data_IF_352075180682
#
_entry.id   IF_352075180682
#
_cell.length_a   1.000
_cell.length_b   1.000
_cell.length_c   1.000
_cell.angle_alpha   90.00
_cell.angle_beta   90.00
_cell.angle_gamma   90.00
#
_symmetry.space_group_name_H-M   'P 1'
#
loop_
_entity.id
_entity.type
_entity.pdbx_description
1 polymer ?
#
# COMPACT_ATOMS: atom_id res chain seq x y z
N UNK A 1 -19.08 -40.76 47.46
CA UNK A 1 -20.23 -39.68 46.80
C UNK A 1 -19.88 -39.46 45.21
N UNK A 2 -19.91 -39.93 44.71
CA UNK A 2 -19.61 -39.95 43.59
C UNK A 2 -20.75 -38.87 42.75
N UNK A 3 -20.59 -37.62 41.97
CA UNK A 3 -21.20 -36.70 41.16
C UNK A 3 -20.28 -36.29 39.53
N UNK A 4 -20.20 -36.44 38.60
CA UNK A 4 -19.78 -36.04 37.39
C UNK A 4 -20.90 -34.85 36.92
N UNK A 5 -20.63 -33.84 36.79
CA UNK A 5 -21.91 -32.80 35.46
C UNK A 5 -20.32 -32.31 34.45
N UNK A 6 -20.72 -32.96 33.71
CA UNK A 6 -20.57 -32.87 32.17
C UNK A 6 -20.66 -31.00 31.79
N UNK A 7 -19.40 -30.70 31.02
CA UNK A 7 -19.14 -29.61 29.79
C UNK A 7 -20.41 -28.96 29.72
N UNK A 8 -20.10 -27.89 29.17
CA UNK A 8 -20.10 -27.02 27.69
C UNK A 8 -19.27 -26.50 27.31
N UNK A 9 -18.89 -26.91 26.74
CA UNK A 9 -18.00 -26.42 25.57
C UNK A 9 -18.87 -24.88 24.39
N UNK A 10 -17.81 -23.56 24.88
CA UNK A 10 -17.86 -22.54 23.99
C UNK A 10 -16.15 -22.22 23.50
N UNK A 11 -16.21 -22.53 22.38
CA UNK A 11 -16.89 -22.33 21.15
C UNK A 11 -17.04 -20.66 20.58
N UNK A 12 -15.10 -20.52 20.78
CA UNK A 12 -14.59 -19.26 20.56
C UNK A 12 -13.43 -19.36 20.01
N UNK A 13 -13.61 -19.67 18.06
CA UNK A 13 -13.14 -19.24 17.06
C UNK A 13 -12.10 -17.93 17.69
N UNK A 14 -10.68 -18.66 18.00
CA UNK A 14 -9.41 -17.57 18.38
C UNK A 14 -9.63 -16.98 16.96
N UNK A 15 -10.01 -15.92 15.91
CA UNK A 15 -9.84 -15.34 14.87
C UNK A 15 -8.17 -15.72 14.90
N UNK A 16 -7.48 -15.86 13.84
CA UNK A 16 -6.33 -15.67 13.13
C UNK A 16 -5.82 -14.33 13.21
N UNK A 17 -5.38 -14.35 14.62
CA UNK A 17 -4.76 -12.78 14.73
C UNK A 17 -3.10 -13.16 14.20
N UNK A 18 -2.85 -11.96 13.22
CA UNK A 18 -1.17 -11.95 13.43
C UNK A 18 -0.56 -12.73 12.57
N UNK A 19 -0.85 -13.12 11.37
CA UNK A 19 0.35 -13.11 10.53
C UNK A 19 1.03 -12.01 10.21
N UNK A 20 1.94 -11.05 11.12
CA UNK A 20 2.70 -9.90 11.42
C UNK A 20 3.54 -9.47 9.37
N UNK A 21 3.37 -10.18 8.13
CA UNK A 21 4.34 -10.10 6.97
C UNK A 21 3.13 -10.35 5.99
N UNK A 22 1.58 -10.16 6.42
CA UNK A 22 0.88 -9.69 4.79
C UNK A 22 0.83 -8.67 4.60
N UNK A 23 1.28 -7.82 3.97
CA UNK A 23 0.77 -6.38 3.39
C UNK A 23 -0.61 -6.35 3.95
N UNK A 24 -0.84 -5.20 4.40
CA UNK A 24 -2.48 -4.95 4.95
C UNK A 24 -3.23 -4.14 3.53
N UNK A 25 -3.72 -4.90 2.54
CA UNK A 25 -4.33 -4.35 0.94
C UNK A 25 -5.48 -3.64 1.75
N UNK A 26 -6.42 -3.78 2.61
CA UNK A 26 -7.67 -3.06 3.07
C UNK A 26 -6.85 -1.51 3.86
N UNK A 27 -6.04 -1.19 4.38
CA UNK A 27 -5.38 -0.01 4.51
C UNK A 27 -4.66 0.71 3.23
N UNK A 28 -4.07 -0.09 2.57
CA UNK A 28 -3.60 0.95 1.66
C UNK A 28 -4.64 1.40 0.60
N UNK A 29 -6.27 0.49 0.37
CA UNK A 29 -7.26 0.81 -0.40
C UNK A 29 -8.27 1.94 0.09
N UNK A 30 -7.94 2.03 1.44
CA UNK A 30 -8.34 3.22 2.23
C UNK A 30 -7.78 4.56 1.82
N UNK A 31 -6.78 4.45 2.22
CA UNK A 31 -5.89 5.30 2.30
C UNK A 31 -5.56 6.30 0.30
N UNK A 32 -6.07 4.79 -0.54
CA UNK A 32 -5.98 5.46 -1.52
C UNK A 32 -7.30 6.47 -1.95
N UNK A 33 -8.48 5.58 -1.36
CA UNK A 33 -9.83 6.00 -1.48
C UNK A 33 -9.92 7.38 -0.90
N UNK A 34 -8.78 7.96 0.36
CA UNK A 34 -9.07 8.86 0.90
C UNK A 34 -8.22 10.23 0.16
N UNK A 35 -7.51 9.66 -0.39
CA UNK A 35 -6.32 10.40 -1.45
C UNK A 35 -7.20 11.24 -2.49
N UNK A 36 -8.35 10.15 -3.44
CA UNK A 36 -8.77 10.62 -4.25
C UNK A 36 -9.92 11.65 -4.10
N UNK A 37 -10.80 11.26 -2.39
CA UNK A 37 -12.17 12.07 -1.99
C UNK A 37 -11.59 13.78 -1.79
N UNK A 38 -9.96 13.57 -1.85
CA UNK A 38 -9.48 15.00 -1.28
C UNK A 38 -9.44 16.12 -2.83
N UNK A 39 -9.45 15.31 -3.82
CA UNK A 39 -9.73 16.14 -4.99
C UNK A 39 -10.56 17.09 -4.89
N UNK A 40 -11.93 17.18 -4.39
CA UNK A 40 -12.66 17.83 -4.50
C UNK A 40 -12.66 19.08 -3.32
N UNK A 41 -11.76 18.88 -2.17
CA UNK A 41 -12.17 19.62 -1.22
C UNK A 41 -10.68 20.53 -1.24
N UNK A 42 -10.69 21.31 -0.43
CA UNK A 42 -9.65 22.51 0.26
C UNK A 42 -9.46 22.11 1.72
N UNK A 43 -8.36 20.46 1.81
CA UNK A 43 -7.83 20.67 3.19
C UNK A 43 -6.73 20.84 3.76
N UNK A 44 -6.79 21.07 4.67
CA UNK A 44 -5.45 21.99 5.51
C UNK A 44 -4.54 20.76 5.63
N UNK A 45 -3.27 22.00 5.71
CA UNK A 45 -1.71 21.27 5.54
C UNK A 45 -1.41 20.31 6.37
N UNK A 46 -2.08 20.04 7.42
CA UNK A 46 -1.89 18.72 8.29
C UNK A 46 -2.24 17.56 7.87
N UNK A 47 -3.57 17.52 7.51
CA UNK A 47 -4.42 16.62 6.93
C UNK A 47 -3.64 15.97 5.34
N UNK A 48 -2.54 17.38 5.16
CA UNK A 48 -2.01 16.87 3.18
C UNK A 48 -0.80 16.34 3.95
N UNK A 49 -0.75 16.27 5.39
CA UNK A 49 0.82 15.79 5.16
C UNK A 49 0.79 14.56 5.65
N UNK A 50 -0.18 14.41 6.76
CA UNK A 50 -0.43 12.79 7.48
C UNK A 50 -0.87 11.99 6.10
N UNK A 51 -1.62 12.42 5.28
CA UNK A 51 -1.43 11.54 3.89
C UNK A 51 -0.61 11.07 3.32
N UNK A 52 0.14 12.31 3.01
CA UNK A 52 1.62 11.92 2.31
C UNK A 52 2.64 11.06 3.03
N UNK A 53 2.65 10.77 4.68
CA UNK A 53 3.64 10.10 5.01
C UNK A 53 2.71 8.61 4.77
N UNK A 54 1.47 8.49 5.22
CA UNK A 54 0.74 7.46 4.76
C UNK A 54 1.21 6.74 3.45
N UNK A 55 1.02 7.44 2.67
CA UNK A 55 1.38 7.08 0.82
C UNK A 55 2.26 6.40 1.08
N UNK A 56 3.46 7.31 1.13
CA UNK A 56 4.70 6.81 1.18
C UNK A 56 5.25 5.80 2.14
N UNK A 57 4.07 5.50 3.03
CA UNK A 57 4.91 4.50 3.68
C UNK A 57 4.35 2.98 3.35
N UNK A 58 3.58 3.18 2.25
CA UNK A 58 2.25 2.23 1.65
C UNK A 58 3.38 1.63 0.67
N UNK A 59 4.36 2.84 -0.25
CA UNK A 59 4.88 2.53 -0.98
C UNK A 59 5.88 1.77 -0.87
N UNK A 60 6.57 2.20 0.77
CA UNK A 60 7.92 1.80 1.00
C UNK A 60 7.60 0.11 1.38
N UNK A 61 6.46 -0.02 1.67
CA UNK A 61 5.89 -1.41 1.62
C UNK A 61 6.28 -2.40 0.16
N UNK A 62 5.32 -1.62 -0.49
CA UNK A 62 4.91 -2.55 -1.57
C UNK A 62 6.24 -2.52 -2.88
N UNK A 63 6.58 -1.51 -2.68
CA UNK A 63 8.10 -1.39 -4.04
C UNK A 63 9.44 -2.56 -3.76
N UNK A 64 9.73 -3.13 -2.36
CA UNK A 64 10.35 -4.14 -2.64
C UNK A 64 9.86 -5.42 -3.56
N UNK A 65 9.30 -5.83 -3.12
CA UNK A 65 8.38 -7.18 -3.48
C UNK A 65 7.93 -6.49 -5.39
N UNK A 66 7.57 -5.63 -5.72
CA UNK A 66 7.43 -5.48 -7.14
C UNK A 66 8.94 -5.18 -7.78
N UNK A 67 9.85 -4.64 -6.83
CA UNK A 67 11.64 -4.88 -8.02
C UNK A 67 12.25 -6.85 -7.36
N UNK A 68 11.44 -7.12 -6.50
CA UNK A 68 11.70 -8.39 -6.72
C UNK A 68 11.13 -9.56 -7.77
N UNK A 69 9.95 -8.67 -7.99
CA UNK A 69 9.38 -9.85 -9.75
C UNK A 69 9.97 -9.00 -10.28
N UNK A 70 10.28 -7.86 -10.66
CA UNK A 70 10.67 -7.39 -11.94
C UNK A 70 11.80 -8.39 -12.23
N UNK A 71 12.90 -8.71 -11.00
CA UNK A 71 14.00 -9.63 -11.05
C UNK A 71 13.77 -10.91 -11.61
N UNK A 72 12.63 -11.52 -11.47
CA UNK A 72 12.29 -12.64 -11.85
C UNK A 72 12.05 -12.98 -13.22
N UNK A 73 12.01 -11.11 -14.16
CA UNK A 73 11.70 -11.29 -15.56
C UNK A 73 13.01 -11.62 -16.59
N UNK A 74 13.20 -11.64 -17.69
CA UNK A 74 14.01 -12.11 -18.44
C UNK A 74 14.80 -10.81 -18.57
N UNK A 75 15.89 -10.75 -18.11
CA UNK A 75 16.83 -9.35 -17.44
C UNK A 75 17.46 -8.39 -19.26
N UNK A 76 16.93 -8.78 -20.36
CA UNK A 76 16.98 -8.37 -21.85
C UNK A 76 15.77 -8.01 -22.17
N UNK A 77 14.73 -8.06 -21.67
CA UNK A 77 13.22 -7.88 -22.59
C UNK A 77 12.52 -6.52 -22.13
N UNK A 78 12.45 -5.62 -23.08
CA UNK A 78 11.93 -4.25 -22.97
C UNK A 78 10.80 -4.29 -21.92
N UNK A 79 10.23 -4.94 -21.39
CA UNK A 79 9.28 -5.18 -20.55
C UNK A 79 10.09 -5.37 -18.86
N UNK A 80 11.16 -5.82 -18.85
CA UNK A 80 12.07 -5.96 -17.61
C UNK A 80 12.47 -4.32 -17.22
N UNK A 81 12.99 -3.56 -18.49
CA UNK A 81 13.43 -2.39 -18.61
C UNK A 81 12.16 -1.31 -18.18
N UNK A 82 10.98 -1.32 -19.10
CA UNK A 82 10.11 -0.37 -18.41
C UNK A 82 9.56 -0.18 -16.96
N UNK A 83 9.49 -1.95 -16.54
CA UNK A 83 9.12 -1.80 -15.28
C UNK A 83 10.11 -0.80 -14.17
N UNK A 84 11.51 -1.69 -14.39
CA UNK A 84 12.16 -1.20 -13.68
C UNK A 84 12.50 0.10 -13.98
N UNK A 85 12.45 0.95 -14.90
CA UNK A 85 12.40 2.78 -15.05
C UNK A 85 10.37 2.90 -14.44
N UNK A 86 9.86 2.25 -14.59
CA UNK A 86 8.72 3.24 -13.76
C UNK A 86 9.09 2.65 -12.28
N UNK A 87 9.46 1.70 -12.02
CA UNK A 87 10.05 1.47 -10.20
C UNK A 87 10.85 2.84 -9.41
N UNK A 88 12.18 2.59 -10.46
CA UNK A 88 12.94 3.69 -10.04
C UNK A 88 12.40 5.66 -9.94
N UNK A 89 11.12 5.70 -11.54
CA UNK A 89 10.36 6.86 -11.26
C UNK A 89 9.91 7.01 -9.73
N UNK A 90 8.79 5.82 -9.35
CA UNK A 90 8.32 5.74 -7.78
C UNK A 90 8.80 6.61 -6.62
N UNK A 91 10.04 5.77 -6.91
CA UNK A 91 11.52 5.41 -5.64
C UNK A 91 11.91 7.38 -5.62
N UNK A 92 12.17 7.89 -6.81
CA UNK A 92 12.60 9.23 -7.00
C UNK A 92 11.28 10.05 -6.51
N UNK A 93 9.52 9.74 -7.20
CA UNK A 93 8.38 10.75 -6.68
C UNK A 93 8.19 11.01 -5.01
N UNK A 94 8.21 9.57 -4.39
CA UNK A 94 8.52 9.81 -3.24
C UNK A 94 9.61 10.08 -2.23
N UNK A 95 10.48 10.64 -2.81
CA UNK A 95 11.63 11.67 -2.03
C UNK A 95 11.02 13.23 -2.43
N UNK A 96 10.31 13.68 -3.04
CA UNK A 96 10.44 15.14 -3.50
C UNK A 96 9.41 15.84 -2.46
N UNK A 97 8.54 15.31 -1.69
CA UNK A 97 8.02 15.49 -0.92
C UNK A 97 6.52 16.51 -1.23
N UNK A 98 5.25 17.46 -0.34
CA UNK A 98 4.54 18.14 -1.02
C UNK A 98 4.89 19.44 -1.50
N UNK A 99 6.26 19.97 -1.69
CA UNK A 99 6.52 20.91 -2.52
C UNK A 99 6.03 22.24 -1.66
N UNK A 100 5.97 23.54 -2.12
CA UNK A 100 6.39 24.64 -1.67
C UNK A 100 4.31 25.37 -1.49
N UNK A 101 3.63 24.98 -2.39
CA UNK A 101 2.12 25.11 -2.12
C UNK A 101 1.42 24.20 -2.39
N UNK A 102 -0.04 24.06 -2.03
CA UNK A 102 -1.64 23.77 -2.28
C UNK A 102 -1.72 22.62 -3.19
N UNK A 103 -1.64 23.86 -4.24
CA UNK A 103 -1.53 22.94 -5.72
C UNK A 103 -0.14 21.59 -5.27
N UNK A 104 0.93 22.11 -5.46
CA UNK A 104 1.64 21.03 -5.80
C UNK A 104 1.63 19.76 -4.68
N UNK A 105 0.83 20.20 -3.23
CA UNK A 105 0.60 19.29 -2.78
C UNK A 105 -0.29 18.40 -2.93
N UNK A 106 -1.56 18.80 -3.48
CA UNK A 106 -2.28 18.17 -3.52
C UNK A 106 -2.02 17.15 -5.30
N UNK A 107 -1.36 17.83 -5.82
CA UNK A 107 -0.75 17.53 -6.82
C UNK A 107 0.49 16.16 -6.92
N UNK A 108 1.04 16.13 -5.50
CA UNK A 108 2.05 15.20 -4.80
C UNK A 108 0.84 13.53 -4.40
N UNK A 109 0.02 14.43 -3.43
CA UNK A 109 -0.69 13.34 -3.26
C UNK A 109 -1.28 12.44 -4.13
N UNK A 110 -1.80 12.88 -5.02
CA UNK A 110 -2.68 12.27 -6.03
C UNK A 110 -1.59 11.55 -7.03
N UNK A 111 -0.26 11.77 -7.29
CA UNK A 111 0.70 10.96 -7.78
C UNK A 111 1.07 9.80 -7.26
N UNK A 112 1.20 10.28 -5.80
CA UNK A 112 1.71 9.31 -4.69
C UNK A 112 0.21 7.76 -4.53
N UNK A 113 -0.73 8.24 -4.45
CA UNK A 113 -1.91 7.32 -4.35
C UNK A 113 -2.00 6.78 -5.88
N UNK A 114 -1.38 6.97 -7.10
CA UNK A 114 -1.57 6.49 -8.16
C UNK A 114 -0.69 5.59 -8.41
N UNK A 115 0.60 5.92 -7.82
CA UNK A 115 1.48 5.22 -7.47
C UNK A 115 1.39 3.82 -6.90
N UNK A 116 0.75 3.95 -5.63
CA UNK A 116 0.30 2.81 -4.63
C UNK A 116 -0.67 1.85 -5.45
N UNK A 117 -1.71 2.65 -6.24
CA UNK A 117 -2.75 1.99 -6.87
C UNK A 117 -2.08 0.58 -7.85
N UNK A 118 -1.13 1.37 -8.63
CA UNK A 118 -0.21 0.51 -9.71
C UNK A 118 0.67 -0.54 -8.86
N UNK A 119 1.53 0.12 -8.08
CA UNK A 119 1.82 -0.87 -7.55
C UNK A 119 1.11 -2.49 -6.79
N UNK A 120 -0.36 -1.73 -5.86
CA UNK A 120 -1.23 -2.96 -5.42
C UNK A 120 -1.62 -3.84 -6.22
N UNK A 121 -1.87 -3.09 -7.49
CA UNK A 121 -2.27 -4.11 -8.62
C UNK A 121 -1.18 -4.98 -8.85
N UNK A 122 0.24 -4.79 -9.06
CA UNK A 122 1.13 -5.63 -9.18
C UNK A 122 1.34 -7.10 -8.49
N UNK A 123 1.09 -6.19 -6.92
CA UNK A 123 0.99 -7.02 -6.12
C UNK A 123 0.07 -8.58 -6.01
N UNK A 124 -1.31 -7.66 -6.50
CA UNK A 124 -2.53 -8.97 -6.72
C UNK A 124 -2.26 -9.73 -7.93
N UNK A 125 -1.88 -9.02 -8.74
CA UNK A 125 -1.02 -9.82 -9.85
C UNK A 125 -0.29 -11.00 -9.69
N UNK A 126 1.04 -10.41 -8.95
CA UNK A 126 1.93 -11.69 -8.26
C UNK A 126 1.36 -12.80 -7.28
N UNK A 127 0.21 -12.08 -6.67
CA UNK A 127 -0.37 -13.33 -5.46
C UNK A 127 -1.00 -14.44 -6.26
N UNK A 128 -1.56 -14.11 -7.80
CA UNK A 128 -2.19 -15.18 -8.15
C UNK A 128 -1.43 -16.04 -9.60
N UNK A 129 -0.22 -15.87 -9.56
CA UNK A 129 0.33 -17.22 -10.26
C UNK A 129 1.03 -18.11 -9.71
#
# INVERSE_FOLDING_TARGET
MTTNHTERQAGGTVTAADEPDAIDVASIEETIARAQVLRGQAPDTSELGDLEELLRGHIALLLPEARQSARGLWHGSIEAHRLTARLDGIERQTRLGLGSGALSAHVQIHQLARDCQWLLAQHAAEARR
#
